data_IF_073271241923
#
_entry.id   IF_073271241923
#
_cell.length_a   1.000
_cell.length_b   1.000
_cell.length_c   1.000
_cell.angle_alpha   90.00
_cell.angle_beta   90.00
_cell.angle_gamma   90.00
#
_symmetry.space_group_name_H-M   'P 1'
#
loop_
_entity.id
_entity.type
_entity.pdbx_description
1 polymer ?
#
# COMPACT_ATOMS: atom_id res chain seq x y z
N UNK A 1 24.58 -19.21 8.78
CA UNK A 1 23.38 -20.14 9.51
C UNK A 1 21.91 -18.74 9.76
N UNK A 2 21.49 -17.70 10.20
CA UNK A 2 20.17 -16.87 10.22
C UNK A 2 19.65 -17.29 9.05
N UNK A 3 20.41 -17.38 7.88
CA UNK A 3 19.61 -16.45 6.76
C UNK A 3 18.62 -17.92 6.47
N UNK A 4 18.69 -19.00 6.41
CA UNK A 4 18.20 -19.82 6.36
C UNK A 4 17.39 -20.45 7.07
N UNK A 5 16.80 -20.29 8.49
CA UNK A 5 15.83 -20.23 9.46
C UNK A 5 15.16 -19.22 9.22
N UNK A 6 15.39 -17.75 8.84
CA UNK A 6 14.30 -16.84 8.21
C UNK A 6 13.86 -17.38 7.38
N UNK A 7 14.78 -17.94 6.41
CA UNK A 7 13.49 -18.21 5.05
C UNK A 7 12.84 -19.18 5.31
N UNK A 8 13.09 -20.69 6.00
CA UNK A 8 12.09 -21.52 6.52
C UNK A 8 11.02 -21.10 7.51
N UNK A 9 11.22 -20.14 8.19
CA UNK A 9 9.96 -19.55 8.90
C UNK A 9 9.19 -18.74 8.03
N UNK A 10 9.76 -17.61 7.23
CA UNK A 10 8.67 -17.03 6.28
C UNK A 10 7.85 -17.83 5.36
N UNK A 11 8.38 -19.07 4.60
CA UNK A 11 7.93 -19.73 3.90
C UNK A 11 6.70 -20.73 4.66
N UNK A 12 6.95 -21.00 5.86
CA UNK A 12 5.79 -21.27 6.74
C UNK A 12 4.57 -20.38 7.10
N UNK A 13 4.94 -18.86 7.53
CA UNK A 13 4.04 -18.16 7.44
C UNK A 13 3.34 -17.84 5.91
N UNK A 14 4.19 -17.92 5.39
CA UNK A 14 2.83 -17.84 3.49
C UNK A 14 2.15 -18.85 3.79
N UNK A 15 2.77 -20.32 3.99
CA UNK A 15 1.92 -21.36 3.50
C UNK A 15 0.32 -21.27 4.71
N UNK A 16 0.80 -20.47 6.10
CA UNK A 16 -0.07 -20.57 7.04
C UNK A 16 -1.08 -19.32 6.64
N UNK A 17 -1.18 -18.56 5.34
CA UNK A 17 -1.79 -17.08 5.21
C UNK A 17 -1.69 -16.60 6.70
N UNK A 18 -0.59 -16.21 7.50
CA UNK A 18 -0.71 -15.52 8.74
C UNK A 18 -0.17 -14.01 8.12
N UNK A 19 -1.09 -12.95 7.34
CA UNK A 19 -0.31 -12.10 7.01
C UNK A 19 0.04 -11.26 8.33
N UNK A 20 -0.15 -11.32 9.53
CA UNK A 20 -0.17 -10.55 10.81
C UNK A 20 1.47 -11.21 11.18
N UNK A 21 1.34 -12.41 11.00
CA UNK A 21 3.16 -12.76 11.39
C UNK A 21 4.09 -12.62 9.91
N UNK A 22 3.31 -13.01 8.93
CA UNK A 22 4.72 -12.13 7.81
C UNK A 22 4.90 -10.81 7.96
N UNK A 23 3.91 -9.94 9.07
CA UNK A 23 4.05 -8.08 8.23
C UNK A 23 5.07 -8.22 9.68
N UNK A 24 4.92 -8.61 10.98
CA UNK A 24 5.80 -8.78 11.98
C UNK A 24 7.51 -9.01 11.55
N UNK A 25 7.25 -10.04 10.85
CA UNK A 25 8.87 -10.88 10.67
C UNK A 25 9.27 -10.35 9.62
N UNK A 26 8.67 -9.36 8.71
CA UNK A 26 9.25 -7.91 7.50
C UNK A 26 9.68 -7.13 8.27
N UNK A 27 8.70 -6.37 8.82
CA UNK A 27 8.97 -5.09 9.83
C UNK A 27 10.23 -5.40 10.53
N UNK A 28 10.65 -6.47 11.55
CA UNK A 28 11.67 -6.04 12.11
C UNK A 28 13.11 -6.80 10.90
N UNK A 29 12.60 -6.37 10.05
CA UNK A 29 13.91 -6.48 8.85
C UNK A 29 14.23 -5.12 8.03
N UNK A 30 13.03 -4.53 7.94
CA UNK A 30 12.45 -2.96 7.75
C UNK A 30 13.57 -2.33 8.74
N UNK A 31 12.87 -2.27 10.17
CA UNK A 31 13.73 -1.39 10.92
C UNK A 31 14.85 -1.00 11.11
N UNK A 32 15.26 -2.45 10.89
CA UNK A 32 17.05 -2.28 11.14
C UNK A 32 17.45 -1.75 9.80
N UNK A 33 16.90 -1.53 8.19
CA UNK A 33 17.24 -0.33 7.42
C UNK A 33 16.69 1.09 7.96
N UNK A 34 17.01 1.59 8.25
CA UNK A 34 17.42 3.33 7.80
C UNK A 34 17.76 4.60 9.05
N UNK A 35 18.26 3.82 10.12
CA UNK A 35 19.14 4.93 9.92
C UNK A 35 20.34 5.59 8.92
N UNK A 36 19.22 6.29 7.58
CA UNK A 36 20.02 6.86 6.64
C UNK A 36 20.27 7.79 7.28
N UNK A 37 21.88 7.78 8.12
CA UNK A 37 22.15 9.37 7.87
C UNK A 37 22.06 10.12 6.77
N UNK A 38 21.47 10.81 6.94
CA UNK A 38 20.88 12.30 6.04
C UNK A 38 22.38 12.53 5.65
N UNK A 39 22.87 12.24 4.67
CA UNK A 39 24.59 12.45 4.30
C UNK A 39 24.59 14.34 4.46
N UNK A 40 25.62 14.81 5.51
CA UNK A 40 25.19 16.57 5.15
C UNK A 40 24.78 17.17 4.50
N UNK A 41 24.97 17.05 3.21
CA UNK A 41 24.54 17.67 1.97
C UNK A 41 23.75 17.30 1.21
N UNK A 42 22.60 17.35 1.96
CA UNK A 42 21.11 17.59 1.43
C UNK A 42 20.65 17.46 -0.38
N UNK A 43 21.83 18.57 -0.29
CA UNK A 43 21.44 18.84 -2.02
C UNK A 43 22.61 17.85 -2.68
N UNK A 44 23.87 17.30 -2.42
CA UNK A 44 24.27 15.69 -3.07
C UNK A 44 22.84 14.82 -3.05
N UNK A 45 22.11 14.91 -2.07
CA UNK A 45 21.21 13.81 -1.81
C UNK A 45 20.12 14.13 -2.89
N UNK A 46 19.54 15.20 -3.11
CA UNK A 46 18.58 15.34 -3.82
C UNK A 46 19.01 15.59 -5.59
N UNK A 47 20.35 15.61 -5.84
CA UNK A 47 20.41 15.69 -6.93
C UNK A 47 20.67 14.07 -7.18
N UNK A 48 21.15 13.30 -6.87
CA UNK A 48 20.97 11.62 -6.53
C UNK A 48 20.08 11.27 -6.69
N UNK A 49 18.78 11.72 -6.00
CA UNK A 49 17.20 11.28 -6.08
C UNK A 49 17.01 11.71 -8.00
N UNK A 50 17.28 13.07 -7.79
CA UNK A 50 16.33 13.66 -9.26
C UNK A 50 17.11 12.76 -10.90
N UNK A 51 18.47 12.20 -10.60
CA UNK A 51 18.57 11.51 -11.91
C UNK A 51 18.13 10.48 -11.36
N UNK A 52 17.99 9.90 -10.43
CA UNK A 52 17.76 8.55 -10.18
C UNK A 52 16.42 8.48 -11.17
N UNK A 53 15.14 9.49 -10.09
CA UNK A 53 13.82 9.29 -10.88
C UNK A 53 13.92 9.86 -12.23
N UNK A 54 14.73 10.61 -13.04
CA UNK A 54 14.83 11.19 -14.41
C UNK A 54 15.12 10.14 -15.41
N UNK A 55 15.40 8.70 -14.82
CA UNK A 55 15.62 7.23 -15.76
C UNK A 55 13.89 7.13 -16.11
N UNK A 56 12.55 7.00 -15.23
CA UNK A 56 11.62 7.36 -15.41
C UNK A 56 10.86 8.06 -16.75
N UNK A 57 11.33 9.29 -15.92
CA UNK A 57 10.89 9.95 -17.12
C UNK A 57 11.33 9.94 -18.94
N UNK A 58 11.97 9.14 -19.35
CA UNK A 58 12.19 9.00 -20.35
C UNK A 58 10.91 7.89 -21.16
N UNK A 59 10.08 7.29 -20.05
CA UNK A 59 9.18 6.31 -20.40
C UNK A 59 8.06 6.81 -19.90
N UNK A 60 6.91 6.84 -21.27
CA UNK A 60 5.97 7.12 -21.10
C UNK A 60 4.67 5.86 -20.48
N UNK A 61 3.70 5.48 -19.38
CA UNK A 61 3.56 4.27 -18.84
C UNK A 61 2.06 4.60 -19.30
N UNK A 62 1.65 5.67 -19.80
CA UNK A 62 0.19 6.06 -19.65
C UNK A 62 -0.38 5.02 -20.53
N UNK A 63 -0.04 4.30 -21.84
CA UNK A 63 -0.95 3.06 -22.23
C UNK A 63 -0.88 1.92 -21.34
N UNK A 64 0.20 1.61 -20.93
CA UNK A 64 -0.02 0.13 -19.94
C UNK A 64 -0.51 0.64 -18.32
N UNK A 65 -0.88 1.99 -18.47
CA UNK A 65 -1.77 2.20 -17.23
C UNK A 65 -3.38 2.37 -17.62
N UNK A 66 -3.31 2.73 -19.02
CA UNK A 66 -4.83 2.34 -19.79
C UNK A 66 -5.14 1.07 -19.93
N UNK A 67 -4.13 0.31 -19.76
CA UNK A 67 -4.13 -1.39 -20.62
C UNK A 67 -4.72 -2.08 -18.92
N UNK A 68 -3.74 -1.90 -18.04
CA UNK A 68 -4.29 -2.56 -16.78
C UNK A 68 -5.50 -1.84 -16.04
N UNK A 69 -6.20 -0.63 -16.29
CA UNK A 69 -7.47 0.20 -15.58
C UNK A 69 -8.52 -0.86 -16.92
N UNK A 70 -8.20 -0.71 -17.97
CA UNK A 70 -9.18 -1.26 -18.98
C UNK A 70 -9.11 -3.35 -18.62
N UNK A 71 -8.11 -3.38 -18.11
CA UNK A 71 -8.44 -5.19 -17.39
C UNK A 71 -9.06 -4.82 -15.95
N UNK A 72 -8.88 -4.19 -15.19
CA UNK A 72 -9.38 -4.45 -13.74
C UNK A 72 -11.13 -3.42 -14.24
N UNK A 73 -11.60 -2.52 -15.11
CA UNK A 73 -12.97 -2.43 -15.54
C UNK A 73 -13.35 -3.16 -16.13
N UNK A 74 -13.34 -3.58 -17.27
CA UNK A 74 -13.55 -4.44 -18.71
C UNK A 74 -13.59 -6.42 -18.65
N UNK A 75 -12.20 -6.83 -17.48
CA UNK A 75 -12.13 -8.06 -17.61
C UNK A 75 -12.75 -9.14 -16.77
N UNK A 76 -13.47 -10.44 -17.53
CA UNK A 76 -13.61 -11.40 -17.24
C UNK A 76 -13.27 -11.82 -15.79
N UNK A 77 -13.80 -11.16 -14.84
CA UNK A 77 -13.49 -11.23 -13.43
C UNK A 77 -15.22 -11.56 -13.19
N UNK A 78 -15.33 -12.14 -12.21
CA UNK A 78 -17.09 -12.28 -11.97
C UNK A 78 -17.38 -10.70 -11.49
N UNK A 79 -18.12 -9.92 -12.45
CA UNK A 79 -18.91 -8.62 -12.15
C UNK A 79 -19.84 -9.45 -11.27
N UNK A 80 -19.58 -9.77 -10.15
CA UNK A 80 -20.36 -10.01 -8.98
C UNK A 80 -21.02 -8.39 -8.44
N UNK A 81 -22.15 -8.54 -8.88
CA UNK A 81 -22.50 -7.55 -8.95
C UNK A 81 -22.49 -6.94 -7.06
N UNK A 82 -21.86 -5.96 -6.72
CA UNK A 82 -21.06 -5.76 -5.23
C UNK A 82 -22.75 -5.18 -4.77
N UNK A 83 -23.32 -6.28 -4.63
CA UNK A 83 -24.81 -5.51 -3.70
C UNK A 83 -24.86 -5.51 -2.26
N UNK A 84 -24.19 -4.38 -2.35
CA UNK A 84 -23.94 -3.88 -0.64
C UNK A 84 -25.61 -3.81 -0.13
N UNK A 85 -26.09 -3.84 0.99
CA UNK A 85 -27.08 -3.45 1.75
C UNK A 85 -26.82 -1.86 2.69
N UNK A 86 -27.86 -1.36 2.45
CA UNK A 86 -27.93 -0.20 3.35
C UNK A 86 -26.75 -0.38 4.92
N UNK A 87 -27.08 -1.58 5.44
CA UNK A 87 -26.92 -1.94 6.64
C UNK A 87 -25.59 -2.06 6.80
N UNK A 88 -24.92 -2.69 6.15
CA UNK A 88 -23.38 -2.89 5.45
C UNK A 88 -22.75 -1.74 5.87
N UNK A 89 -23.11 -0.71 4.88
CA UNK A 89 -22.57 0.75 4.98
C UNK A 89 -22.78 1.54 5.87
N UNK A 90 -23.35 0.78 6.89
CA UNK A 90 -24.08 1.81 8.27
C UNK A 90 -22.96 1.23 8.81
N UNK A 91 -22.63 -0.20 8.90
CA UNK A 91 -22.30 -0.95 10.09
C UNK A 91 -20.66 -0.53 9.91
N UNK A 92 -20.23 -0.22 8.55
CA UNK A 92 -18.97 -0.19 8.30
C UNK A 92 -18.41 1.94 8.43
N UNK A 93 -19.53 2.53 8.09
CA UNK A 93 -19.34 3.80 8.45
C UNK A 93 -18.81 4.13 9.86
N UNK A 94 -19.93 3.61 10.60
CA UNK A 94 -19.85 3.83 12.06
C UNK A 94 -18.36 3.83 12.93
N UNK A 95 -17.63 2.39 11.74
CA UNK A 95 -16.40 2.15 12.54
C UNK A 95 -14.94 3.21 11.97
N UNK A 96 -15.55 4.21 10.99
CA UNK A 96 -14.78 4.99 10.53
C UNK A 96 -14.22 5.99 11.71
N UNK A 97 -13.15 6.24 12.32
CA UNK A 97 -12.09 6.82 12.68
C UNK A 97 -12.41 8.06 12.76
N UNK A 98 -12.92 9.20 12.76
CA UNK A 98 -12.71 10.65 12.96
C UNK A 98 -11.47 11.00 12.90
N UNK A 99 -10.43 10.84 13.84
CA UNK A 99 -9.09 11.27 14.21
C UNK A 99 -7.98 10.69 13.07
N UNK A 100 -8.46 10.30 12.03
CA UNK A 100 -7.58 9.91 11.29
C UNK A 100 -7.36 10.72 9.69
N UNK A 101 -6.06 10.92 9.14
CA UNK A 101 -6.12 11.62 8.33
C UNK A 101 -6.75 11.47 6.92
N UNK A 102 -7.24 12.51 6.20
CA UNK A 102 -7.85 12.75 5.10
C UNK A 102 -7.12 11.00 3.73
N UNK A 103 -7.87 10.51 3.58
CA UNK A 103 -7.80 9.72 2.05
C UNK A 103 -7.02 10.59 0.89
N UNK A 104 -6.87 10.19 -0.56
CA UNK A 104 -6.14 10.63 -1.33
C UNK A 104 -7.54 11.61 -1.83
N UNK A 105 -8.93 11.72 -1.72
CA UNK A 105 -9.82 12.57 -1.89
C UNK A 105 -9.70 13.80 -0.61
N UNK A 106 -9.21 13.97 0.20
CA UNK A 106 -9.46 15.30 0.99
C UNK A 106 -10.20 14.95 2.13
N UNK A 107 -11.44 13.78 1.93
CA UNK A 107 -12.62 13.45 2.86
C UNK A 107 -12.37 13.15 4.12
N UNK A 108 -12.69 14.04 5.13
CA UNK A 108 -12.50 13.79 6.69
C UNK A 108 -13.15 12.85 7.07
N UNK A 109 -12.77 11.89 8.11
CA UNK A 109 -13.10 10.77 8.68
C UNK A 109 -14.70 10.97 9.31
N UNK A 110 -15.14 12.31 9.79
CA UNK A 110 -16.10 12.77 10.38
C UNK A 110 -17.36 13.45 9.75
N UNK A 111 -17.06 13.44 8.10
CA UNK A 111 -17.98 13.80 6.79
C UNK A 111 -18.26 12.43 6.54
N UNK A 112 -17.45 11.51 6.69
CA UNK A 112 -18.05 10.01 6.40
C UNK A 112 -19.38 9.35 7.33
N UNK A 113 -18.82 9.50 8.67
CA UNK A 113 -19.82 9.24 9.94
C UNK A 113 -20.82 10.22 10.08
N UNK A 114 -21.14 11.67 9.40
CA UNK A 114 -22.41 12.25 9.04
C UNK A 114 -23.00 11.72 8.42
N UNK A 115 -22.77 11.44 7.01
CA UNK A 115 -23.39 10.30 6.21
C UNK A 115 -23.71 8.97 6.38
N UNK A 116 -23.66 8.51 6.89
CA UNK A 116 -23.59 7.30 7.69
C UNK A 116 -25.65 6.77 8.72
#
# INVERSE_FOLDING_TARGET
MCKRVYKENLEDQFGNNDCGAIWKTMAGICEKRAQLSIDENVSKYANRLNDFYFRFNKYDFQDKIKEEMEGVFNGPGPHDEYIVSEDEVACVSRKVNERKSSGPYGLKGWILKHCS
#
